data_IF_786657384280
#
_entry.id   IF_786657384280
#
_cell.length_a   1.000
_cell.length_b   1.000
_cell.length_c   1.000
_cell.angle_alpha   90.00
_cell.angle_beta   90.00
_cell.angle_gamma   90.00
#
_symmetry.space_group_name_H-M   'P 1'
#
loop_
_entity.id
_entity.type
_entity.pdbx_description
1 polymer ?
#
# COMPACT_ATOMS: atom_id res chain seq x y z
N UNK A 1 -29.73 -7.49 0.93
CA UNK A 1 -29.09 -5.91 0.97
C UNK A 1 -28.98 -5.44 2.83
N UNK A 2 -27.69 -5.25 3.26
CA UNK A 2 -27.81 -4.88 4.49
C UNK A 2 -28.52 -3.27 4.91
N UNK A 3 -28.74 -3.21 6.01
CA UNK A 3 -28.99 -1.54 6.41
C UNK A 3 -27.65 -0.50 6.43
N UNK A 4 -28.07 0.52 5.47
CA UNK A 4 -27.34 1.52 5.79
C UNK A 4 -26.45 1.51 6.88
N UNK A 5 -25.11 1.98 7.08
CA UNK A 5 -24.44 1.64 8.36
C UNK A 5 -24.45 -0.17 9.18
N UNK A 6 -25.08 -1.16 8.75
CA UNK A 6 -24.10 -1.97 9.27
C UNK A 6 -22.96 -2.99 8.77
N UNK A 7 -21.73 -1.85 9.13
CA UNK A 7 -20.43 -2.30 8.83
C UNK A 7 -20.15 -3.33 9.55
N UNK A 8 -20.38 -4.51 10.17
CA UNK A 8 -20.58 -5.74 10.30
C UNK A 8 -21.01 -6.75 9.46
N UNK A 9 -21.49 -6.05 8.38
CA UNK A 9 -22.46 -7.13 7.37
C UNK A 9 -21.34 -7.01 6.10
N UNK A 10 -21.06 -5.88 5.86
CA UNK A 10 -19.59 -5.57 5.06
C UNK A 10 -18.54 -6.27 5.66
N UNK A 11 -18.19 -6.10 6.75
CA UNK A 11 -16.62 -7.03 7.05
C UNK A 11 -16.65 -8.39 6.73
N UNK A 12 -17.70 -9.20 7.01
CA UNK A 12 -18.00 -10.30 6.76
C UNK A 12 -18.01 -10.77 5.26
N UNK A 13 -18.71 -9.59 4.47
CA UNK A 13 -18.66 -9.95 2.89
C UNK A 13 -17.22 -9.74 2.60
N UNK A 14 -16.23 -8.72 2.90
CA UNK A 14 -15.31 -8.78 2.52
C UNK A 14 -14.20 -10.05 3.40
N UNK A 15 -14.16 -10.73 4.38
CA UNK A 15 -13.69 -11.64 4.43
C UNK A 15 -14.26 -12.58 3.50
N UNK A 16 -15.22 -13.14 3.24
CA UNK A 16 -15.86 -13.68 2.10
C UNK A 16 -14.91 -13.44 0.38
N UNK A 17 -14.03 -12.50 0.51
CA UNK A 17 -13.27 -11.67 -0.93
C UNK A 17 -12.32 -12.64 -0.42
N UNK A 18 -11.41 -12.77 0.69
CA UNK A 18 -10.09 -13.32 1.03
C UNK A 18 -9.84 -14.44 0.47
N UNK A 19 -10.51 -15.20 0.10
CA UNK A 19 -9.86 -16.42 -0.64
C UNK A 19 -9.72 -16.65 -2.16
N UNK A 20 -9.24 -15.93 -2.95
CA UNK A 20 -8.84 -16.11 -4.39
C UNK A 20 -7.81 -17.24 -4.98
N UNK A 21 -8.17 -18.35 -4.73
CA UNK A 21 -7.09 -19.78 -5.38
C UNK A 21 -6.75 -19.04 -6.53
N UNK A 22 -6.72 -18.35 -7.57
CA UNK A 22 -6.18 -17.95 -9.03
C UNK A 22 -5.12 -16.59 -9.01
N UNK A 23 -4.99 -16.29 -7.83
CA UNK A 23 -4.60 -14.79 -7.69
C UNK A 23 -3.45 -15.13 -6.76
N UNK A 24 -2.33 -14.60 -7.11
CA UNK A 24 -0.84 -14.93 -5.95
C UNK A 24 -0.66 -16.14 -5.01
N UNK A 25 -0.66 -15.73 -3.60
CA UNK A 25 -0.79 -16.98 -2.86
C UNK A 25 -2.24 -17.39 -2.15
N UNK A 26 -3.01 -16.99 -3.26
CA UNK A 26 -4.06 -18.25 -2.93
C UNK A 26 -5.40 -16.66 -2.00
N UNK A 27 -4.94 -15.52 -1.81
CA UNK A 27 -5.23 -14.38 -1.15
C UNK A 27 -5.51 -12.69 -1.67
N UNK A 28 -6.53 -12.67 -1.79
CA UNK A 28 -6.94 -10.88 -1.86
C UNK A 28 -6.26 -10.21 -0.69
N UNK A 29 -6.38 -10.76 0.27
CA UNK A 29 -5.95 -10.01 1.77
C UNK A 29 -4.74 -9.04 1.44
N UNK A 30 -3.22 -9.46 1.32
CA UNK A 30 -2.43 -8.43 0.89
C UNK A 30 -2.69 -7.14 -0.17
N UNK A 31 -3.43 -7.64 -1.31
CA UNK A 31 -4.27 -6.45 -2.11
C UNK A 31 -5.10 -5.43 -1.54
N UNK A 32 -5.76 -5.56 -0.73
CA UNK A 32 -6.47 -5.00 0.20
C UNK A 32 -6.17 -3.84 1.07
N UNK A 33 -5.01 -4.79 2.00
CA UNK A 33 -3.97 -3.83 2.49
C UNK A 33 -3.30 -2.78 1.49
N UNK A 34 -2.78 -3.06 0.37
CA UNK A 34 -2.13 -2.44 -0.56
C UNK A 34 -2.99 -1.19 -0.62
N UNK A 35 -4.21 -1.96 -1.28
CA UNK A 35 -5.14 -0.95 -1.84
C UNK A 35 -5.54 0.63 -0.69
N UNK A 36 -5.78 0.28 0.58
CA UNK A 36 -6.03 0.63 1.68
C UNK A 36 -4.87 1.78 1.76
N UNK A 37 -3.66 1.07 1.94
CA UNK A 37 -2.50 2.25 1.77
C UNK A 37 -2.60 3.01 0.87
N UNK A 38 -2.53 2.71 -0.51
CA UNK A 38 -2.78 3.70 -1.74
C UNK A 38 -3.60 4.98 -1.48
N UNK A 39 -4.55 4.12 -1.47
CA UNK A 39 -5.81 5.08 -1.33
C UNK A 39 -5.23 6.50 -0.07
N UNK A 40 -4.74 6.05 0.98
CA UNK A 40 -4.02 6.98 2.49
C UNK A 40 -2.66 8.10 1.58
N UNK A 41 -2.12 7.02 0.55
CA UNK A 41 -0.65 7.23 0.45
C UNK A 41 -0.41 8.66 0.07
N UNK A 42 -1.66 8.96 -0.87
CA UNK A 42 -1.30 10.51 -1.64
C UNK A 42 -1.84 11.33 -1.05
N UNK A 43 -2.12 11.52 0.18
CA UNK A 43 -1.94 12.48 1.51
C UNK A 43 -0.81 13.68 1.71
N UNK A 44 -1.18 15.21 1.51
CA UNK A 44 -0.16 15.79 1.55
C UNK A 44 -0.66 17.17 2.96
N UNK A 45 0.18 16.91 4.02
CA UNK A 45 -0.35 18.11 5.07
C UNK A 45 -0.31 19.81 4.45
N UNK A 46 0.62 19.89 3.73
CA UNK A 46 0.32 21.81 3.80
C UNK A 46 -0.37 21.95 2.98
N UNK A 47 -0.73 21.08 1.99
CA UNK A 47 -1.73 21.13 0.48
C UNK A 47 -3.14 20.62 1.19
N UNK A 48 -3.60 20.07 1.85
CA UNK A 48 -4.57 19.19 2.35
C UNK A 48 -5.21 18.81 1.57
N UNK A 49 -4.86 18.03 0.33
CA UNK A 49 -5.36 17.28 -0.86
C UNK A 49 -4.90 15.64 -0.78
N UNK A 50 -5.88 14.87 -1.45
CA UNK A 50 -5.14 13.28 -1.25
C UNK A 50 -5.26 12.47 0.41
N UNK A 51 -5.48 11.57 0.65
CA UNK A 51 -5.19 11.07 1.69
C UNK A 51 -6.93 9.89 1.69
N UNK A 52 -7.04 9.26 2.72
CA UNK A 52 -8.36 8.24 2.06
C UNK A 52 -9.59 8.77 1.81
N UNK A 53 -9.79 10.32 1.73
CA UNK A 53 -11.22 10.15 1.39
C UNK A 53 -11.40 10.46 0.26
N UNK A 54 -12.88 10.09 -0.65
CA UNK A 54 -12.59 10.16 -1.93
C UNK A 54 -12.86 9.26 -3.47
N UNK A 55 -12.12 8.45 -2.69
CA UNK A 55 -11.68 7.49 -3.70
C UNK A 55 -11.25 7.55 -5.05
N UNK A 56 -9.94 8.69 -4.53
CA UNK A 56 -9.50 9.36 -6.20
C UNK A 56 -8.81 8.23 -7.14
N UNK A 57 -8.65 7.06 -6.82
CA UNK A 57 -8.37 6.25 -7.68
C UNK A 57 -9.42 5.74 -8.42
N UNK A 58 -10.33 5.47 -7.91
CA UNK A 58 -11.79 5.64 -9.31
C UNK A 58 -11.45 6.03 -10.05
N UNK A 59 -10.62 7.46 -10.53
CA UNK A 59 -10.63 8.26 -11.56
C UNK A 59 -9.14 7.85 -12.19
N UNK A 60 -9.24 8.56 -13.47
CA UNK A 60 -7.72 7.97 -14.50
C UNK A 60 -6.47 8.70 -13.55
N UNK A 61 -6.75 10.20 -13.20
CA UNK A 61 -5.70 11.05 -12.94
C UNK A 61 -5.02 9.96 -11.46
N UNK A 62 -5.79 9.58 -10.91
CA UNK A 62 -4.75 8.62 -9.41
C UNK A 62 -5.00 6.97 -9.92
N UNK A 63 -6.24 6.71 -10.18
CA UNK A 63 -6.30 4.99 -10.53
C UNK A 63 -5.31 4.59 -11.93
N UNK A 64 -4.78 5.64 -12.81
CA UNK A 64 -3.61 5.59 -13.45
C UNK A 64 -2.51 5.60 -13.24
N UNK A 65 -1.91 5.90 -12.43
CA UNK A 65 -0.56 6.82 -11.69
C UNK A 65 -0.07 4.84 -11.87
N UNK A 66 1.03 4.84 -12.02
CA UNK A 66 1.97 3.61 -12.27
C UNK A 66 2.15 2.92 -10.94
N UNK A 67 2.44 3.90 -9.99
CA UNK A 67 2.17 3.50 -8.69
C UNK A 67 1.14 2.40 -8.04
N UNK A 68 -0.05 2.85 -8.72
CA UNK A 68 -1.09 1.80 -8.15
C UNK A 68 -1.01 0.79 -9.36
N UNK A 69 -0.39 0.45 -10.43
CA UNK A 69 -0.33 -0.33 -10.82
C UNK A 69 -0.97 -1.92 -10.31
N UNK A 70 -1.69 -3.04 -10.64
CA UNK A 70 -1.80 -3.73 -10.06
C UNK A 70 -3.31 -3.81 -8.98
N UNK A 71 -3.24 -2.26 -8.28
CA UNK A 71 -4.92 -2.25 -7.97
C UNK A 71 -6.63 -2.29 -8.15
N UNK A 72 -6.43 -2.62 -9.37
CA UNK A 72 -7.42 -3.04 -10.27
C UNK A 72 -7.99 -4.31 -9.65
N UNK A 73 -7.42 -5.15 -9.50
CA UNK A 73 -7.58 -6.55 -8.99
C UNK A 73 -8.29 -6.10 -7.36
N UNK A 74 -7.51 -5.65 -6.52
CA UNK A 74 -8.47 -5.22 -5.06
C UNK A 74 -9.57 -4.53 -5.53
N UNK A 75 -10.01 -3.40 -6.19
CA UNK A 75 -11.20 -2.75 -7.00
C UNK A 75 -12.08 -4.00 -7.35
N UNK A 76 -11.52 -4.54 -8.17
CA UNK A 76 -12.48 -5.79 -8.96
C UNK A 76 -13.03 -6.62 -7.50
N UNK A 77 -12.14 -7.28 -7.22
CA UNK A 77 -12.22 -8.23 -5.85
C UNK A 77 -13.94 -7.55 -4.72
N UNK A 78 -13.83 -6.18 -4.56
CA UNK A 78 -14.45 -5.23 -3.58
C UNK A 78 -15.99 -5.10 -4.30
N UNK A 79 -16.25 -4.96 -5.68
CA UNK A 79 -17.56 -4.80 -6.38
C UNK A 79 -18.31 -5.76 -5.76
N UNK A 80 -18.05 -6.85 -5.48
CA UNK A 80 -19.38 -7.59 -5.64
C UNK A 80 -19.89 -7.63 -3.63
N UNK A 81 -19.11 -6.92 -2.95
CA UNK A 81 -19.06 -6.12 -1.72
C UNK A 81 -19.84 -5.09 -2.18
N UNK A 82 -19.79 -4.38 -2.53
CA UNK A 82 -20.33 -3.06 -3.18
C UNK A 82 -21.94 -3.18 -3.95
N UNK A 83 -21.76 -3.90 -4.62
CA UNK A 83 -23.38 -4.69 -5.08
C UNK A 83 -24.30 -4.78 -4.58
N UNK A 84 -23.58 -5.74 -2.74
CA UNK A 84 -24.70 -5.91 -1.81
C UNK A 84 -25.18 -5.06 -0.48
N UNK A 85 -23.97 -4.16 -0.98
CA UNK A 85 -24.05 -2.96 0.04
C UNK A 85 -24.12 -1.72 -0.40
N UNK A 86 -24.58 -1.23 -1.08
CA UNK A 86 -25.02 0.28 -2.41
C UNK A 86 -25.00 1.37 -1.26
N UNK A 87 -25.19 1.36 -0.42
CA UNK A 87 -25.02 2.13 0.38
C UNK A 87 -23.53 2.46 1.52
N UNK A 88 -22.49 1.78 1.41
CA UNK A 88 -21.17 2.23 1.63
C UNK A 88 -20.28 2.77 0.22
N UNK A 89 -19.74 4.04 0.79
CA UNK A 89 -18.40 4.75 0.03
C UNK A 89 -17.92 4.08 -0.45
N UNK A 90 -17.01 3.74 -1.14
CA UNK A 90 -15.89 3.49 -2.18
C UNK A 90 -14.65 3.48 -1.48
N UNK A 91 -14.83 5.03 -0.93
CA UNK A 91 -14.02 5.26 0.38
C UNK A 91 -13.33 4.66 1.42
N UNK A 92 -14.90 4.47 2.16
CA UNK A 92 -15.22 3.79 3.14
C UNK A 92 -14.75 2.10 3.11
N UNK A 93 -15.38 1.89 1.82
CA UNK A 93 -14.76 0.01 1.56
C UNK A 93 -13.74 -0.24 1.48
N UNK A 94 -12.87 0.39 0.37
CA UNK A 94 -11.46 0.13 0.07
C UNK A 94 -10.56 0.08 1.49
N UNK A 95 -10.51 1.29 2.20
CA UNK A 95 -10.03 1.66 3.68
C UNK A 95 -10.49 0.68 4.97
N UNK A 96 -11.70 -0.17 5.04
CA UNK A 96 -12.33 -1.19 5.84
C UNK A 96 -11.72 -2.21 5.47
N UNK A 97 -11.67 -2.65 3.53
CA UNK A 97 -10.65 -3.91 3.34
C UNK A 97 -9.95 -3.59 3.58
N UNK A 98 -8.89 -2.92 3.89
CA UNK A 98 -7.18 -3.18 4.56
C UNK A 98 -7.52 -3.19 5.77
N UNK A 99 -7.93 -3.02 6.77
CA UNK A 99 -8.20 -3.09 8.37
C UNK A 99 -8.84 -4.28 8.55
N UNK A 100 -9.48 -4.65 7.83
CA UNK A 100 -10.51 -6.40 7.30
C UNK A 100 -9.03 -7.41 7.75
N UNK A 101 -8.77 -7.16 6.26
CA UNK A 101 -8.01 -8.04 5.92
C UNK A 101 -6.44 -8.21 7.00
N UNK A 102 -5.72 -6.79 7.41
CA UNK A 102 -4.98 -7.00 8.54
C UNK A 102 -4.99 -7.67 9.53
N UNK A 103 -6.62 -7.82 10.04
CA UNK A 103 -6.89 -8.78 11.42
C UNK A 103 -7.21 -9.94 10.83
N UNK A 104 -8.03 -10.15 9.92
CA UNK A 104 -8.28 -11.96 9.36
C UNK A 104 -7.15 -12.74 8.60
N UNK A 105 -5.99 -11.88 8.36
CA UNK A 105 -4.43 -12.64 8.23
C UNK A 105 -3.55 -12.96 9.48
N UNK A 106 -4.45 -12.56 10.75
CA UNK A 106 -3.67 -12.62 12.00
C UNK A 106 -2.61 -11.54 12.41
N UNK A 107 -2.77 -10.51 12.12
CA UNK A 107 -2.48 -8.93 12.37
C UNK A 107 -3.12 -8.40 13.29
N UNK A 108 -2.88 -7.49 14.12
CA UNK A 108 -3.41 -6.43 15.04
C UNK A 108 -4.75 -6.10 14.36
N UNK A 109 -5.80 -5.75 15.48
CA UNK A 109 -6.99 -4.83 15.01
C UNK A 109 -6.85 -3.32 15.24
N UNK A 110 -7.01 -2.91 14.06
CA UNK A 110 -6.69 -1.56 13.59
C UNK A 110 -8.15 -0.82 13.80
N UNK A 111 -7.87 0.47 14.83
CA UNK A 111 -8.83 1.36 14.86
C UNK A 111 -9.79 1.81 13.57
N UNK A 112 -10.75 1.85 13.11
CA UNK A 112 -11.36 2.22 11.98
C UNK A 112 -12.58 3.05 11.66
N UNK A 113 -13.18 4.16 11.75
CA UNK A 113 -14.21 5.24 11.74
C UNK A 113 -14.77 5.36 10.39
N UNK A 114 -15.86 5.21 9.94
CA UNK A 114 -16.79 5.07 9.01
C UNK A 114 -16.91 6.12 8.31
N UNK A 115 -17.47 6.97 7.46
CA UNK A 115 -17.95 8.54 6.70
C UNK A 115 -17.19 9.12 6.29
N UNK A 116 -16.50 8.21 4.81
CA UNK A 116 -15.34 9.01 4.17
C UNK A 116 -16.84 8.65 3.16
N UNK A 117 -16.47 10.00 2.22
CA UNK A 117 -17.29 10.19 0.75
C UNK A 117 -16.42 10.08 -0.42
N UNK A 118 -17.14 9.33 -1.45
CA UNK A 118 -16.10 9.32 -2.69
C UNK A 118 -16.83 10.82 -3.33
N UNK A 119 -15.86 11.11 -4.29
CA UNK A 119 -15.75 12.68 -4.89
C UNK A 119 -16.37 12.14 -6.02
N UNK A 120 -17.18 13.02 -6.31
CA UNK A 120 -18.32 13.67 -7.69
C UNK A 120 -17.80 13.11 -8.96
N UNK A 121 -16.63 14.26 -9.32
CA UNK A 121 -15.20 14.14 -10.24
C UNK A 121 -13.75 14.31 -10.03
N UNK A 122 -13.18 14.09 -10.90
CA UNK A 122 -11.31 14.09 -10.51
C UNK A 122 -11.06 15.52 -10.09
N UNK A 123 -11.55 16.62 -10.04
CA UNK A 123 -11.39 18.19 -9.87
C UNK A 123 -10.28 18.18 -8.63
N UNK A 124 -10.46 17.28 -7.74
CA UNK A 124 -9.60 17.37 -6.13
C UNK A 124 -8.54 15.82 -5.71
N UNK A 125 -9.03 15.28 -7.31
CA UNK A 125 -7.92 14.29 -7.27
C UNK A 125 -6.69 14.95 -7.53
N UNK A 126 -5.83 14.50 -6.46
CA UNK A 126 -4.02 14.88 -6.36
C UNK A 126 -2.75 14.29 -7.63
N UNK A 127 -1.79 15.31 -7.90
CA UNK A 127 -0.96 15.17 -8.61
C UNK A 127 -0.70 13.56 -8.74
N UNK A 128 -0.22 13.20 -9.87
CA UNK A 128 0.75 11.56 -9.63
C UNK A 128 1.92 11.90 -8.89
N UNK A 129 2.78 10.66 -8.41
CA UNK A 129 3.70 10.59 -8.02
C UNK A 129 3.95 11.08 -6.60
N UNK A 130 2.91 10.75 -5.88
CA UNK A 130 2.82 11.39 -4.55
C UNK A 130 3.16 10.02 -3.84
N UNK A 131 3.48 8.67 -4.09
CA UNK A 131 3.80 7.33 -3.79
C UNK A 131 5.07 7.18 -3.35
N UNK A 132 5.56 6.53 -2.47
CA UNK A 132 6.97 6.31 -2.42
C UNK A 132 7.54 5.46 -3.84
N UNK A 133 8.63 5.70 -3.95
CA UNK A 133 9.39 5.26 -5.11
C UNK A 133 10.53 4.11 -4.61
N UNK A 134 10.27 2.52 -4.78
CA UNK A 134 10.96 1.55 -3.92
C UNK A 134 12.53 1.64 -4.03
N UNK A 135 12.67 2.54 -5.04
CA UNK A 135 14.49 2.53 -5.76
C UNK A 135 15.14 3.31 -4.71
N UNK A 136 14.56 4.16 -4.01
CA UNK A 136 15.29 5.11 -2.85
C UNK A 136 15.45 4.78 -1.66
N UNK A 137 16.39 5.54 -0.76
CA UNK A 137 16.68 5.12 0.44
C UNK A 137 15.80 6.43 1.58
N UNK A 138 16.84 6.13 2.96
CA UNK A 138 15.93 6.41 4.09
C UNK A 138 15.75 7.77 4.09
N UNK A 139 16.01 8.99 3.20
CA UNK A 139 15.93 10.45 3.08
C UNK A 139 14.63 10.69 2.24
N UNK A 140 14.58 9.55 1.36
CA UNK A 140 13.31 10.05 0.38
C UNK A 140 11.82 9.02 1.20
N UNK A 141 11.98 8.61 1.56
CA UNK A 141 11.14 7.69 2.42
C UNK A 141 10.72 8.87 3.85
N UNK A 142 11.71 9.16 4.26
CA UNK A 142 11.31 10.59 5.21
C UNK A 142 10.89 11.36 4.41
N UNK A 143 10.95 12.67 3.51
CA UNK A 143 10.49 12.94 2.67
C UNK A 143 9.07 12.69 1.88
N UNK A 144 8.90 11.63 1.93
CA UNK A 144 7.35 11.43 1.67
C UNK A 144 6.47 11.12 2.49
N UNK A 145 6.91 10.76 3.72
CA UNK A 145 6.04 10.21 5.03
C UNK A 145 6.48 11.45 6.24
N UNK A 146 7.15 12.43 6.16
CA UNK A 146 6.78 13.66 6.93
C UNK A 146 6.07 14.28 6.20
N UNK A 147 6.01 14.72 4.71
CA UNK A 147 4.68 14.96 4.06
C UNK A 147 3.27 15.10 4.81
N UNK A 148 3.04 13.53 5.10
CA UNK A 148 1.59 12.54 5.17
C UNK A 148 1.46 12.68 6.99
N UNK A 149 2.77 13.53 7.64
CA UNK A 149 3.13 14.03 9.18
C UNK A 149 3.42 12.66 10.03
N UNK A 150 4.08 11.53 9.16
CA UNK A 150 4.48 10.46 9.80
C UNK A 150 6.18 10.60 10.32
N UNK A 151 6.39 10.06 11.54
CA UNK A 151 7.71 10.01 11.92
C UNK A 151 8.34 8.79 11.48
N UNK A 152 9.96 8.67 11.85
CA UNK A 152 10.44 7.48 11.58
C UNK A 152 10.31 6.42 12.31
N UNK A 153 9.68 6.13 13.77
CA UNK A 153 8.75 4.76 14.20
C UNK A 153 7.50 4.46 13.48
N UNK A 154 6.90 5.55 13.09
CA UNK A 154 5.96 5.18 12.34
C UNK A 154 5.87 4.70 10.51
N UNK A 155 7.03 5.21 10.05
CA UNK A 155 7.71 4.89 8.74
C UNK A 155 7.70 2.83 9.00
N UNK A 156 9.10 3.04 10.10
CA UNK A 156 9.30 1.34 10.10
C UNK A 156 8.09 0.95 10.07
N UNK A 157 7.25 0.98 11.21
CA UNK A 157 5.72 0.13 11.50
C UNK A 157 5.05 0.05 10.09
N UNK A 158 4.79 0.85 9.49
CA UNK A 158 4.20 0.73 8.00
C UNK A 158 4.59 0.11 7.27
N UNK A 159 6.29 -0.31 6.89
CA UNK A 159 7.03 -1.07 6.16
C UNK A 159 7.10 -2.59 6.06
N UNK A 160 6.66 -2.64 8.04
CA UNK A 160 6.19 -4.01 8.24
C UNK A 160 5.06 -4.24 7.51
N UNK A 161 3.86 -4.00 6.90
CA UNK A 161 3.13 -4.32 5.92
C UNK A 161 3.72 -5.16 4.78
N UNK A 162 4.63 -4.80 4.25
CA UNK A 162 5.40 -6.02 3.56
C UNK A 162 5.72 -7.19 3.98
N UNK A 163 5.43 -7.75 5.26
CA UNK A 163 5.05 -9.28 5.73
C UNK A 163 3.48 -9.53 4.67
N UNK A 164 2.97 -9.29 4.11
CA UNK A 164 2.21 -9.50 3.14
C UNK A 164 2.74 -9.76 1.83
N UNK A 165 1.98 -10.51 1.02
CA UNK A 165 1.85 -10.09 -0.52
C UNK A 165 3.59 -10.18 -0.77
N UNK A 166 3.61 -9.95 -1.94
CA UNK A 166 4.64 -9.82 -2.92
C UNK A 166 4.62 -8.69 -4.16
N UNK A 167 5.65 -8.20 -4.81
CA UNK A 167 6.28 -8.16 -5.81
C UNK A 167 5.66 -8.67 -7.09
N UNK A 168 5.26 -7.94 -8.18
CA UNK A 168 5.22 -8.60 -9.63
C UNK A 168 6.26 -7.75 -10.91
N UNK A 169 6.55 -7.81 -11.25
CA UNK A 169 7.89 -7.76 -12.53
C UNK A 169 6.61 -6.47 -13.65
N UNK A 170 5.11 -6.61 -13.67
CA UNK A 170 4.32 -6.47 -14.92
C UNK A 170 3.49 -5.30 -13.57
N UNK A 171 3.95 -4.70 -12.58
CA UNK A 171 2.88 -4.02 -12.04
C UNK A 171 3.87 -3.03 -11.28
N UNK A 172 4.87 -3.35 -10.36
CA UNK A 172 5.92 -2.69 -9.44
C UNK A 172 7.45 -2.48 -10.22
N UNK A 173 7.89 -3.64 -11.47
CA UNK A 173 9.11 -3.73 -11.37
C UNK A 173 9.77 -4.55 -11.13
N UNK A 174 9.66 -5.08 -9.42
CA UNK A 174 9.85 -6.04 -9.08
C UNK A 174 9.88 -7.17 -8.89
N UNK A 175 9.78 -7.89 -8.36
CA UNK A 175 9.28 -9.62 -8.06
C UNK A 175 9.81 -10.30 -7.36
N UNK A 176 8.83 -11.04 -6.34
CA UNK A 176 8.78 -11.97 -5.67
C UNK A 176 8.59 -11.32 -3.90
N UNK A 177 8.13 -12.70 -3.29
CA UNK A 177 7.95 -12.08 -1.66
C UNK A 177 8.63 -11.87 -0.84
N UNK A 178 8.11 -10.81 -0.02
CA UNK A 178 9.60 -10.62 1.21
C UNK A 178 9.55 -11.41 2.43
N UNK A 179 8.47 -12.34 2.38
CA UNK A 179 8.56 -13.93 3.27
C UNK A 179 8.20 -14.77 2.75
N UNK A 180 8.51 -15.89 3.57
CA UNK A 180 8.08 -17.06 3.15
C UNK A 180 6.24 -17.56 3.30
N UNK A 181 5.68 -17.18 3.92
CA UNK A 181 4.42 -16.82 4.14
C UNK A 181 3.26 -15.64 3.80
N UNK A 182 3.25 -15.19 2.69
CA UNK A 182 2.94 -13.74 2.64
C UNK A 182 1.08 -13.73 2.68
N UNK A 183 0.92 -14.84 3.39
CA UNK A 183 -0.90 -14.73 3.49
C UNK A 183 -1.19 -14.83 5.14
N UNK A 184 0.23 -14.47 6.15
CA UNK A 184 0.13 -14.14 7.37
C UNK A 184 1.09 -13.17 8.01
N UNK A 185 0.21 -12.12 8.31
CA UNK A 185 0.62 -10.80 9.27
C UNK A 185 1.91 -11.51 10.43
N UNK A 186 2.39 -10.74 10.53
CA UNK A 186 3.69 -11.38 11.47
C UNK A 186 4.89 -10.30 11.84
N UNK A 187 5.90 -10.29 12.16
CA UNK A 187 7.36 -9.78 12.35
C UNK A 187 8.33 -10.40 11.52
N UNK A 188 7.77 -11.11 10.63
CA UNK A 188 8.94 -11.99 9.56
C UNK A 188 9.46 -11.50 9.03
N UNK A 189 9.15 -10.40 8.40
CA UNK A 189 9.54 -9.25 7.62
C UNK A 189 11.16 -8.48 8.22
N UNK A 190 11.00 -7.81 9.37
CA UNK A 190 11.92 -7.27 10.49
C UNK A 190 13.06 -8.83 10.38
N UNK A 191 12.06 -9.58 11.16
CA UNK A 191 13.53 -10.74 11.19
C UNK A 191 14.23 -11.08 10.23
N UNK A 192 13.96 -11.75 9.10
CA UNK A 192 14.26 -11.95 7.73
C UNK A 192 15.06 -10.73 6.85
N UNK A 193 14.64 -9.34 7.11
CA UNK A 193 15.68 -8.31 6.85
C UNK A 193 17.06 -8.27 7.67
N UNK A 194 16.92 -8.61 9.13
CA UNK A 194 18.64 -8.46 9.78
C UNK A 194 19.24 -10.17 9.52
N UNK A 195 18.58 -11.31 9.69
CA UNK A 195 18.94 -12.36 9.51
C UNK A 195 19.36 -12.76 7.77
N UNK A 196 19.23 -12.11 7.16
CA UNK A 196 19.64 -12.90 5.77
C UNK A 196 20.47 -12.28 4.79
N UNK A 197 21.37 -13.04 4.30
CA UNK A 197 21.98 -12.40 3.56
C UNK A 197 21.91 -11.72 1.91
N UNK A 198 21.55 -10.52 1.95
CA UNK A 198 20.68 -10.41 1.29
C UNK A 198 21.67 -9.55 0.01
N UNK A 199 22.01 -10.48 -1.04
CA UNK A 199 22.56 -10.06 -2.75
C UNK A 199 21.68 -9.61 -3.79
N UNK A 200 22.53 -8.18 -3.99
CA UNK A 200 21.39 -7.50 -5.32
C UNK A 200 21.51 -8.31 -6.49
N UNK A 201 20.57 -8.31 -6.90
CA UNK A 201 20.28 -8.89 -8.35
C UNK A 201 18.93 -8.00 -9.08
N UNK A 202 19.75 -7.83 -10.29
CA UNK A 202 19.22 -6.70 -11.76
C UNK A 202 18.17 -8.07 -11.84
N UNK A 203 16.77 -7.94 -12.20
CA UNK A 203 16.12 -8.46 -12.63
C UNK A 203 15.90 -8.03 -14.36
N UNK A 204 15.62 -9.27 -15.59
CA UNK A 204 15.17 -9.15 -16.70
C UNK A 204 14.59 -7.23 -17.45
N UNK A 205 14.07 -6.75 -16.52
CA UNK A 205 13.58 -5.24 -16.69
C UNK A 205 14.31 -4.23 -16.72
N UNK A 206 15.74 -4.76 -15.78
CA UNK A 206 17.17 -3.71 -15.61
C UNK A 206 16.80 -3.12 -13.99
N UNK A 207 15.31 -3.36 -13.21
CA UNK A 207 15.60 -2.94 -12.11
C UNK A 207 16.45 -3.75 -11.00
N UNK A 208 16.98 -2.96 -10.40
CA UNK A 208 17.57 -4.13 -9.10
C UNK A 208 17.38 -4.12 -8.66
N UNK A 209 17.50 -4.99 -7.08
CA UNK A 209 16.55 -5.63 -5.95
C UNK A 209 17.50 -6.17 -5.28
N UNK A 210 17.42 -6.63 -3.75
CA UNK A 210 18.00 -7.48 -3.32
C UNK A 210 17.23 -8.80 -3.37
N UNK A 211 17.84 -9.99 -3.15
CA UNK A 211 17.54 -11.60 -3.55
C UNK A 211 18.20 -12.14 -1.95
N UNK A 212 17.49 -13.62 -1.41
CA UNK A 212 18.12 -14.53 -1.03
C UNK A 212 17.12 -15.61 -1.65
N UNK A 213 18.35 -16.38 -1.87
CA UNK A 213 18.36 -17.73 -2.18
C UNK A 213 18.41 -18.92 -1.20
N UNK A 214 17.13 -19.63 -0.90
CA UNK A 214 17.62 -21.01 0.19
C UNK A 214 18.55 -20.95 0.00
N UNK A 215 19.23 -21.78 0.44
CA UNK A 215 20.40 -23.07 0.16
C UNK A 215 19.53 -24.22 0.33
N UNK A 216 18.33 -24.43 0.44
CA UNK A 216 17.52 -25.67 0.34
C UNK A 216 16.36 -25.45 -0.71
N UNK A 217 16.70 -24.37 -1.56
CA UNK A 217 15.26 -24.41 -2.34
C UNK A 217 15.39 -25.18 -3.87
N UNK A 218 14.79 -26.07 -4.07
CA UNK A 218 14.00 -26.66 -5.19
C UNK A 218 14.40 -25.77 -6.42
N UNK A 219 14.35 -27.05 -7.40
CA UNK A 219 14.29 -25.74 -9.34
C UNK A 219 12.81 -24.89 -8.82
N UNK A 220 12.72 -24.07 -9.61
CA UNK A 220 11.75 -23.62 -9.25
C UNK A 220 11.08 -22.59 -8.08
N UNK A 221 11.44 -22.86 -7.14
CA UNK A 221 10.89 -21.99 -6.13
C UNK A 221 11.58 -20.57 -6.09
N UNK A 222 10.86 -19.75 -5.75
CA UNK A 222 10.83 -18.42 -5.95
C UNK A 222 12.07 -17.58 -4.69
N UNK A 223 13.10 -17.12 -5.57
CA UNK A 223 13.65 -16.30 -3.30
C UNK A 223 12.85 -15.19 -3.49
N UNK A 224 13.53 -15.13 -2.08
CA UNK A 224 12.89 -13.84 -1.09
C UNK A 224 13.25 -12.73 -1.77
N UNK A 225 12.71 -11.43 -1.51
CA UNK A 225 13.00 -10.36 -2.27
C UNK A 225 13.18 -9.09 -1.13
N UNK A 226 13.97 -8.72 -0.91
CA UNK A 226 13.95 -6.53 -0.30
C UNK A 226 14.08 -5.99 -1.57
N UNK A 227 13.33 -4.76 -0.94
CA UNK A 227 13.12 -3.62 -1.94
C UNK A 227 14.65 -3.18 -1.48
N UNK A 228 15.23 -2.01 -2.40
CA UNK A 228 16.00 -0.69 -1.84
C UNK A 228 15.39 0.08 -0.86
N UNK A 229 14.33 0.46 -0.92
CA UNK A 229 14.03 0.65 0.09
C UNK A 229 13.55 0.31 1.46
N UNK A 230 13.79 -1.34 1.51
CA UNK A 230 13.76 -2.07 2.72
C UNK A 230 14.97 -2.35 3.15
N UNK A 231 16.31 -2.49 2.48
CA UNK A 231 17.34 -2.37 2.89
C UNK A 231 17.53 -1.23 3.52
N UNK A 232 16.89 0.41 2.95
CA UNK A 232 17.32 1.65 3.80
C UNK A 232 16.95 1.47 5.52
N UNK A 233 15.47 0.76 5.92
CA UNK A 233 15.30 0.48 7.19
C UNK A 233 16.76 -0.07 7.96
N UNK A 234 17.62 -0.79 7.25
CA UNK A 234 18.21 -2.03 8.00
C UNK A 234 19.90 -1.02 8.54
N UNK A 235 20.13 -0.16 7.03
CA UNK A 235 20.94 0.75 7.24
C UNK A 235 21.54 1.83 7.74
N UNK A 236 20.28 2.73 7.70
CA UNK A 236 19.77 4.20 8.46
C UNK A 236 19.95 3.52 9.93
N UNK A 237 20.64 4.32 10.94
CA UNK A 237 20.83 4.10 11.82
C UNK A 237 19.54 4.56 12.66
N UNK A 238 18.83 5.67 12.41
CA UNK A 238 17.40 6.28 13.24
C UNK A 238 16.62 4.82 12.69
N UNK A 239 16.15 4.46 11.69
CA UNK A 239 15.19 3.43 11.39
C UNK A 239 15.27 2.01 12.01
N UNK A 240 17.20 1.66 11.75
CA UNK A 240 17.75 0.68 12.63
C UNK A 240 17.20 0.29 13.98
N UNK A 241 17.01 0.89 14.94
CA UNK A 241 16.98 1.10 16.26
C UNK A 241 14.85 0.11 16.05
N UNK A 242 14.33 1.47 15.18
CA UNK A 242 12.77 -0.06 15.44
C UNK A 242 13.34 -0.88 14.65
N UNK A 243 13.49 -1.50 13.40
CA UNK A 243 13.59 -2.64 12.71
C UNK A 243 14.28 -3.80 13.68
N UNK A 244 15.15 -3.48 14.68
CA UNK A 244 16.00 -4.64 15.81
C UNK A 244 14.38 -4.15 16.55
N UNK A 245 14.16 -3.81 17.10
CA UNK A 245 12.81 -3.47 18.23
C UNK A 245 11.93 -4.42 17.61
N UNK A 246 11.35 -4.74 16.31
CA UNK A 246 10.15 -4.60 15.84
C UNK A 246 10.06 -6.56 15.35
N UNK A 247 11.85 -6.61 15.23
CA UNK A 247 12.58 -8.25 14.89
C UNK A 247 12.23 -9.28 16.07
N UNK A 248 12.71 -8.00 17.75
CA UNK A 248 12.52 -9.14 18.62
C UNK A 248 11.44 -8.90 19.60
N UNK A 249 10.60 -8.06 18.98
CA UNK A 249 9.27 -7.81 19.61
C UNK A 249 8.38 -7.86 19.03
N UNK A 250 7.61 -8.84 18.49
CA UNK A 250 5.92 -9.04 17.84
C UNK A 250 5.03 -7.86 18.24
N UNK A 251 4.51 -7.94 19.89
CA UNK A 251 3.53 -7.77 20.17
C UNK A 251 3.86 -5.79 19.98
N UNK A 252 5.01 -5.79 20.35
CA UNK A 252 5.56 -3.83 20.51
C UNK A 252 5.09 -3.49 18.49
N UNK A 253 5.40 -4.39 17.61
CA UNK A 253 5.60 -4.39 16.59
C UNK A 253 3.74 -4.04 16.18
N UNK A 254 3.52 -5.31 16.72
CA UNK A 254 1.64 -5.04 16.01
C UNK A 254 0.89 -3.59 16.88
N UNK A 255 1.03 -3.37 18.13
CA UNK A 255 1.01 -2.41 18.37
C UNK A 255 1.03 -0.71 17.99
N UNK A 256 2.02 -0.86 17.57
CA UNK A 256 2.63 0.48 17.05
C UNK A 256 1.85 0.41 15.58
N UNK A 257 2.25 -0.79 14.75
CA UNK A 257 1.49 -1.15 13.24
C UNK A 257 -0.02 -0.54 13.54
N UNK A 258 -0.95 -0.79 14.43
CA UNK A 258 -2.27 -0.95 14.55
C UNK A 258 -2.49 0.80 14.79
N UNK A 259 -1.60 1.36 15.72
CA UNK A 259 -1.46 2.76 16.23
C UNK A 259 -1.21 3.81 14.42
N UNK A 260 -0.33 3.66 13.49
CA UNK A 260 -0.13 4.36 12.25
C UNK A 260 -0.81 3.74 11.50
N UNK A 261 -1.38 2.71 11.10
CA UNK A 261 -2.46 2.30 9.96
C UNK A 261 -3.79 2.76 10.73
N UNK A 262 -4.12 2.97 11.91
CA UNK A 262 -5.37 3.96 12.24
C UNK A 262 -4.91 5.42 11.90
N UNK A 263 -3.92 6.02 12.29
CA UNK A 263 -3.83 7.30 11.62
C UNK A 263 -3.36 7.16 9.98
N UNK A 264 -3.01 6.70 9.21
CA UNK A 264 -3.25 6.61 7.61
C UNK A 264 -4.24 6.78 7.41
N UNK A 265 -5.24 5.21 7.65
CA UNK A 265 -6.52 5.74 7.63
C UNK A 265 -7.74 6.56 7.75
N UNK A 266 -7.09 7.18 8.65
CA UNK A 266 -7.64 9.13 8.71
C UNK A 266 -6.77 10.51 8.22
N UNK A 267 -5.72 9.79 7.67
CA UNK A 267 -5.67 11.33 6.53
C UNK A 267 -6.49 11.78 5.52
N UNK A 268 -6.31 13.17 6.02
CA UNK A 268 -7.11 13.73 4.80
C UNK A 268 -8.98 13.54 5.37
N UNK A 269 -8.96 13.22 6.56
CA UNK A 269 -10.12 13.65 7.01
C UNK A 269 -10.40 14.41 8.59
N UNK A 270 -11.28 15.17 8.44
CA UNK A 270 -11.65 16.05 9.44
C UNK A 270 -13.01 15.66 10.39
N UNK A 271 -13.13 15.77 11.72
CA UNK A 271 -14.25 15.22 12.48
C UNK A 271 -15.02 16.21 13.09
N UNK A 272 -16.15 16.21 13.60
CA UNK A 272 -16.81 16.89 14.42
C UNK A 272 -16.51 15.77 15.74
N UNK A 273 -16.79 16.50 16.98
CA UNK A 273 -16.95 15.55 18.52
C UNK A 273 -17.73 14.27 18.53
N UNK A 274 -18.61 14.22 17.44
CA UNK A 274 -19.68 13.02 17.71
C UNK A 274 -18.86 12.09 16.58
N UNK A 275 -17.28 12.26 16.05
CA UNK A 275 -16.82 11.50 15.25
C UNK A 275 -17.72 11.51 13.84
N UNK A 276 -18.21 12.54 13.14
CA UNK A 276 -18.18 12.34 11.98
C UNK A 276 -17.89 13.22 10.86
N UNK A 277 -17.57 12.76 9.76
CA UNK A 277 -16.91 12.98 9.09
C UNK A 277 -16.87 14.70 8.36
N UNK A 278 -16.91 15.62 8.34
CA UNK A 278 -17.01 17.09 7.91
C UNK A 278 -16.23 18.20 6.70
N UNK A 279 -15.36 17.09 6.47
CA UNK A 279 -14.83 17.59 5.05
C UNK A 279 -16.03 18.66 4.76
N UNK A 280 -15.59 19.13 3.50
CA UNK A 280 -16.22 19.88 2.81
C UNK A 280 -17.00 19.50 1.71
N UNK A 281 -16.88 18.56 1.25
CA UNK A 281 -16.87 17.06 0.47
C UNK A 281 -17.90 16.03 0.82
N UNK A 282 -18.63 16.63 2.02
CA UNK A 282 -19.22 15.82 2.54
C UNK A 282 -20.83 15.87 2.43
N UNK A 283 -21.13 16.50 0.90
CA UNK A 283 -22.25 16.57 0.47
C UNK A 283 -23.43 17.79 0.88
N UNK A 284 -23.14 17.93 -0.15
CA UNK A 284 -24.56 19.45 -0.31
C UNK A 284 -25.09 18.19 -1.26
N UNK A 285 -25.85 17.69 -1.57
CA UNK A 285 -26.66 16.80 -2.46
C UNK A 285 -26.97 14.84 -2.08
N UNK A 286 -26.90 14.03 -1.05
CA UNK A 286 -26.52 13.10 -1.09
C UNK A 286 -25.21 12.15 -1.35
N UNK A 287 -24.65 11.20 -1.17
CA UNK A 287 -23.85 9.85 -1.80
C UNK A 287 -24.10 10.32 -2.93
N UNK A 288 -23.28 10.39 -4.00
CA UNK A 288 -22.95 10.65 -5.58
C UNK A 288 -22.34 9.39 -5.84
N UNK A 289 -22.07 8.20 -6.02
CA UNK A 289 -21.25 7.13 -6.26
C UNK A 289 -20.91 7.79 -8.27
N UNK A 290 -19.18 7.78 -7.58
CA UNK A 290 -18.73 8.33 -9.22
C UNK A 290 -18.83 7.20 -10.56
N UNK A 291 -18.30 7.68 -11.42
CA UNK A 291 -18.36 6.87 -12.25
C UNK A 291 -18.16 5.39 -12.14
N UNK A 292 -18.78 3.84 -12.07
CA UNK A 292 -17.70 2.62 -11.69
C UNK A 292 -16.68 2.21 -12.97
N UNK A 293 -15.50 1.58 -12.35
CA UNK A 293 -14.48 1.43 -13.18
C UNK A 293 -14.94 -0.21 -13.39
N UNK A 294 -13.90 -0.72 -14.68
CA UNK A 294 -14.49 -2.31 -14.95
C UNK A 294 -14.29 -3.09 -13.69
N UNK A 295 -15.53 -4.21 -13.74
CA UNK A 295 -15.48 -5.14 -13.25
C UNK A 295 -14.67 -6.01 -13.41
N UNK A 296 -13.93 -6.16 -14.78
CA UNK A 296 -12.87 -6.41 -14.95
C UNK A 296 -11.29 -5.43 -15.11
N UNK A 297 -10.36 -6.54 -14.13
CA UNK A 297 -9.31 -5.75 -13.85
C UNK A 297 -8.67 -5.44 -15.12
N UNK A 298 -8.54 -3.74 -15.76
CA UNK A 298 -7.81 -3.19 -16.45
C UNK A 298 -6.29 -2.40 -15.86
N UNK A 299 -5.38 -2.68 -16.13
CA UNK A 299 -4.10 -2.03 -15.76
C UNK A 299 -4.30 -0.62 -16.63
N UNK A 300 -2.79 0.31 -16.09
CA UNK A 300 -2.49 1.11 -17.28
C UNK A 300 -2.04 0.72 -18.76
N UNK A 301 -2.69 1.77 -19.57
CA UNK A 301 -2.76 1.43 -21.27
C UNK A 301 -0.94 1.37 -21.22
N UNK A 302 -0.23 0.26 -21.50
CA UNK A 302 0.79 0.13 -21.77
C UNK A 302 1.60 0.77 -22.94
N UNK A 303 2.21 2.45 -23.17
CA UNK A 303 2.05 3.26 -24.35
C UNK A 303 2.03 4.56 -23.65
N UNK A 304 1.52 4.87 -22.43
CA UNK A 304 1.59 6.28 -21.75
C UNK A 304 3.36 6.34 -21.32
N UNK A 305 4.33 6.19 -22.06
CA UNK A 305 5.11 6.72 -21.13
C UNK A 305 5.27 7.89 -21.06
N UNK A 306 5.17 8.66 -20.69
CA UNK A 306 5.97 9.90 -19.42
C UNK A 306 7.13 9.16 -18.90
N UNK A 307 8.11 9.40 -19.73
CA UNK A 307 9.40 9.19 -19.34
C UNK A 307 10.12 8.99 -17.55
N UNK A 308 10.32 7.63 -17.48
CA UNK A 308 11.13 7.74 -16.22
C UNK A 308 12.43 8.06 -16.76
N UNK A 309 13.32 9.32 -16.13
CA UNK A 309 14.58 8.95 -16.72
C UNK A 309 15.09 8.31 -16.26
N UNK A 310 15.48 7.18 -17.18
CA UNK A 310 16.60 6.53 -17.33
C UNK A 310 17.94 7.45 -17.28
N UNK A 311 18.84 7.57 -16.01
CA UNK A 311 19.71 8.28 -16.08
C UNK A 311 20.56 7.80 -17.26
N UNK A 312 20.63 8.21 -17.87
CA UNK A 312 21.55 7.69 -19.81
C UNK A 312 22.91 8.71 -18.82
N UNK A 313 23.66 7.80 -18.28
CA UNK A 313 24.89 8.43 -18.14
C UNK A 313 25.90 8.74 -19.13
N UNK A 314 25.24 10.43 -19.79
CA UNK A 314 26.28 10.37 -20.70
C UNK A 314 27.54 10.17 -20.44
N UNK A 315 28.62 9.59 -21.29
CA UNK A 315 30.07 9.58 -20.83
C UNK A 315 30.41 10.72 -21.81
N UNK A 316 31.72 11.01 -20.92
CA UNK A 316 32.68 12.65 -21.14
C UNK A 316 33.20 13.12 -20.19
N UNK A 317 34.33 12.62 -19.74
CA UNK A 317 35.57 13.44 -19.61
C UNK A 317 36.99 12.36 -19.43
N UNK A 318 38.11 12.84 -20.37
CA UNK A 318 38.77 12.02 -20.32
C UNK A 318 40.36 12.65 -19.52
N UNK A 319 41.11 12.27 -18.95
CA UNK A 319 42.23 12.58 -18.06
C UNK A 319 42.07 13.14 -16.56
N UNK A 320 42.80 13.07 -16.11
CA UNK A 320 44.81 12.96 -15.89
C UNK A 320 45.10 11.74 -14.87
N UNK A 321 46.27 11.43 -15.33
CA UNK A 321 47.57 11.12 -14.95
C UNK A 321 47.58 11.27 -13.30
N UNK A 322 47.48 9.84 -12.11
CA UNK A 322 49.18 9.55 -11.68
C UNK A 322 48.29 8.20 -10.83
#
# INVERSE_FOLDING_TARGET
>A
MSKPGDYDAVRKDIIAQLKKPGYDDGSAGPVFVRLAWHSAGTYDLETDTGGSNGAGMRYEAEGGDPANAGLQHGRAFLEPVKEKHPWITYADLWTLAGVVAIEALGGPKVVWKPGRTDLVDDSKVPPRGRLPDATQGAEHLRAVFYRMGFNDQEIVALAGGHTLGRCHIDRSGFQGPWVNNPTRFSNQFFKLLLTLDWKPKTLPNGISQFVYVDPDAEEGDEPLMMLPTDIALKTDPAFRVWVDKYAADKDLFFDHFAKAFAKLMELGIKRDENDRVINADNVKGGYISAPKKSNHPTGPAKGAQGGCPVAASQGGCPRAKL
#
